data_IF_196611657941
#
_entry.id   IF_196611657941
#
_cell.length_a   1.000
_cell.length_b   1.000
_cell.length_c   1.000
_cell.angle_alpha   90.00
_cell.angle_beta   90.00
_cell.angle_gamma   90.00
#
_symmetry.space_group_name_H-M   'P 1'
#
loop_
_entity.id
_entity.type
_entity.pdbx_description
1 polymer ?
#
# COMPACT_ATOMS: atom_id res chain seq x y z
N UNK A 1 -14.73 -22.15 16.20
CA UNK A 1 -12.88 -21.74 17.04
C UNK A 1 -12.16 -21.43 16.15
N UNK A 2 -11.51 -22.15 14.90
CA UNK A 2 -10.58 -21.46 14.28
C UNK A 2 -11.09 -20.19 13.32
N UNK A 3 -12.66 -20.00 12.87
CA UNK A 3 -12.32 -18.77 12.01
C UNK A 3 -12.24 -17.63 13.04
N UNK A 4 -12.95 -17.29 14.56
CA UNK A 4 -12.62 -16.25 15.26
C UNK A 4 -11.09 -15.94 15.61
N UNK A 5 -10.35 -16.79 15.52
CA UNK A 5 -8.96 -16.70 16.24
C UNK A 5 -8.47 -15.82 14.54
N UNK A 6 -9.05 -16.32 13.45
CA UNK A 6 -8.58 -16.12 12.26
C UNK A 6 -8.91 -14.34 11.79
N UNK A 7 -10.43 -14.28 12.65
CA UNK A 7 -10.64 -12.92 12.50
C UNK A 7 -9.96 -11.64 13.42
N UNK A 8 -9.17 -12.44 14.37
CA UNK A 8 -8.62 -11.52 15.47
C UNK A 8 -7.12 -10.89 15.27
N UNK A 9 -6.34 -12.04 14.26
CA UNK A 9 -5.33 -12.01 13.58
C UNK A 9 -5.28 -11.29 12.56
N UNK A 10 -6.62 -10.75 11.37
CA UNK A 10 -6.96 -10.27 10.70
C UNK A 10 -7.28 -8.69 10.92
N UNK A 11 -7.80 -8.55 12.38
CA UNK A 11 -7.72 -7.22 12.83
C UNK A 11 -6.37 -6.13 13.32
N UNK A 12 -6.15 -7.34 14.04
CA UNK A 12 -4.46 -7.13 14.52
C UNK A 12 -3.58 -6.84 13.28
N UNK A 13 -3.74 -7.35 12.37
CA UNK A 13 -2.60 -6.64 11.14
C UNK A 13 -3.46 -5.52 10.33
N UNK A 14 -4.87 -5.45 10.30
CA UNK A 14 -5.08 -4.07 9.95
C UNK A 14 -4.84 -3.19 10.94
N UNK A 15 -4.83 -3.13 12.12
CA UNK A 15 -4.53 -2.16 13.43
C UNK A 15 -3.17 -1.96 12.86
N UNK A 16 -2.16 -2.77 12.94
CA UNK A 16 -0.79 -2.44 12.47
C UNK A 16 -0.74 -2.26 11.28
N UNK A 17 -1.47 -2.18 10.37
CA UNK A 17 -1.38 -1.44 9.01
C UNK A 17 -1.69 0.23 9.17
N UNK A 18 -3.05 0.40 10.24
CA UNK A 18 -3.22 1.71 10.25
C UNK A 18 -1.92 2.65 11.31
N UNK A 19 -1.54 1.71 11.91
CA UNK A 19 -0.45 2.41 13.33
C UNK A 19 1.21 2.19 12.77
N UNK A 20 0.89 2.18 11.42
CA UNK A 20 2.50 2.50 11.01
C UNK A 20 2.82 3.96 11.19
N UNK A 21 3.83 4.27 11.49
CA UNK A 21 4.70 6.06 11.52
C UNK A 21 3.82 6.73 10.41
N UNK A 22 3.72 7.96 10.33
CA UNK A 22 3.58 8.94 9.36
C UNK A 22 4.46 8.78 8.59
N UNK A 23 5.53 8.76 8.94
CA UNK A 23 6.66 8.73 8.00
C UNK A 23 7.53 7.12 7.49
N UNK A 24 6.70 6.47 7.87
CA UNK A 24 7.41 5.12 7.01
C UNK A 24 7.41 5.18 6.02
N UNK A 25 8.74 4.60 5.66
CA UNK A 25 8.79 4.23 3.63
C UNK A 25 7.86 3.75 3.07
N UNK A 26 7.12 4.30 2.00
CA UNK A 26 6.08 4.06 1.21
C UNK A 26 6.26 2.49 0.76
N UNK A 27 7.39 1.89 0.50
CA UNK A 27 7.57 0.12 0.02
C UNK A 27 7.51 -0.18 1.21
N UNK A 28 7.49 -0.04 2.63
CA UNK A 28 6.95 -0.73 3.47
C UNK A 28 5.70 -0.69 3.62
N UNK A 29 5.03 0.41 3.56
CA UNK A 29 3.63 0.46 3.65
C UNK A 29 2.74 -0.26 2.97
N UNK A 30 3.19 -0.46 1.42
CA UNK A 30 2.57 -1.04 0.78
C UNK A 30 2.40 -2.72 0.77
N UNK A 31 4.11 -2.92 1.14
CA UNK A 31 4.37 -4.55 1.84
C UNK A 31 3.57 -4.84 2.82
N UNK A 32 3.11 -4.22 3.49
CA UNK A 32 2.44 -4.66 4.85
C UNK A 32 1.05 -4.56 4.36
N UNK A 33 0.29 -3.57 3.65
CA UNK A 33 -1.02 -3.78 3.55
C UNK A 33 -1.13 -4.94 1.82
N UNK A 34 -0.20 -5.27 1.36
CA UNK A 34 -0.78 -6.48 0.94
C UNK A 34 -0.34 -7.46 1.27
N UNK A 35 0.75 -7.75 2.26
CA UNK A 35 0.44 -8.70 3.38
C UNK A 35 -1.44 -8.93 3.82
N UNK A 36 -2.06 -7.62 4.17
CA UNK A 36 -2.95 -8.11 4.87
C UNK A 36 -4.12 -7.72 3.91
N UNK A 37 -4.01 -7.76 2.74
CA UNK A 37 -4.67 -7.94 1.87
C UNK A 37 -5.58 -9.87 1.29
N UNK A 38 -4.14 -10.44 0.87
CA UNK A 38 -3.53 -11.53 0.83
C UNK A 38 -4.22 -12.15 1.95
N UNK A 39 -4.23 -12.07 3.49
CA UNK A 39 -4.90 -12.77 4.01
C UNK A 39 -6.69 -12.35 4.61
N UNK A 40 -6.61 -11.34 3.73
CA UNK A 40 -7.84 -10.68 3.89
C UNK A 40 -8.87 -11.46 2.73
N UNK A 41 -8.19 -11.74 1.48
CA UNK A 41 -9.26 -12.69 0.62
C UNK A 41 -8.94 -13.92 1.13
N UNK A 42 -8.05 -14.68 1.43
CA UNK A 42 -7.51 -15.67 1.62
C UNK A 42 -9.07 -16.55 3.05
N UNK A 43 -8.86 -15.43 3.77
CA UNK A 43 -9.91 -15.56 4.75
C UNK A 43 -11.90 -14.82 4.61
N UNK A 44 -11.86 -14.37 3.31
CA UNK A 44 -13.10 -13.79 2.95
C UNK A 44 -13.61 -15.30 2.21
N UNK A 45 -12.56 -15.55 1.39
CA UNK A 45 -12.89 -16.97 0.44
C UNK A 45 -13.61 -18.27 1.47
N UNK A 46 -12.86 -18.21 2.82
CA UNK A 46 -13.36 -19.94 3.66
C UNK A 46 -14.10 -18.78 4.37
N UNK A 47 -14.72 -17.56 5.20
CA UNK A 47 -16.21 -17.39 5.34
C UNK A 47 -17.30 -17.56 4.71
N UNK A 48 -17.34 -17.53 3.25
CA UNK A 48 -17.98 -18.00 2.62
C UNK A 48 -18.44 -19.50 2.71
N UNK A 49 -17.83 -20.63 3.38
CA UNK A 49 -17.89 -21.77 3.36
C UNK A 49 -18.53 -22.24 4.96
N UNK A 50 -18.50 -21.39 5.75
CA UNK A 50 -18.57 -21.63 7.45
C UNK A 50 -19.91 -21.27 7.63
N UNK A 51 -20.51 -22.31 8.20
CA UNK A 51 -22.00 -22.34 8.89
C UNK A 51 -22.15 -21.63 9.63
N UNK A 52 -22.77 -20.70 10.25
CA UNK A 52 -23.46 -19.66 10.98
C UNK A 52 -24.31 -20.27 11.82
N UNK A 53 -25.43 -21.05 11.19
CA UNK A 53 -26.28 -21.68 11.89
C UNK A 53 -25.72 -23.01 13.06
N UNK A 54 -24.40 -23.19 12.96
CA UNK A 54 -23.79 -24.77 13.55
C UNK A 54 -23.02 -23.86 15.02
N UNK A 55 -23.12 -22.86 15.17
CA UNK A 55 -22.53 -22.14 16.80
C UNK A 55 -23.31 -21.52 17.42
N UNK A 56 -22.93 -21.93 18.26
CA UNK A 56 -23.82 -20.42 19.86
C UNK A 56 -24.23 -19.05 19.12
N UNK A 57 -25.38 -18.66 19.79
CA UNK A 57 -25.81 -17.30 19.77
C UNK A 57 -24.37 -16.66 20.07
N UNK A 58 -23.92 -16.93 21.29
CA UNK A 58 -22.85 -16.20 22.27
C UNK A 58 -21.61 -15.94 21.11
N UNK A 59 -21.37 -17.03 20.27
CA UNK A 59 -20.44 -16.99 19.40
C UNK A 59 -20.63 -16.21 17.89
N UNK A 60 -21.49 -16.33 17.45
CA UNK A 60 -22.22 -15.12 16.67
C UNK A 60 -22.23 -13.96 16.87
N UNK A 61 -22.76 -13.26 18.11
CA UNK A 61 -22.25 -12.22 18.44
C UNK A 61 -21.01 -11.56 18.31
N UNK A 62 -20.01 -12.71 19.15
CA UNK A 62 -18.66 -12.49 18.59
C UNK A 62 -18.19 -12.08 17.87
N UNK A 63 -18.20 -13.21 16.65
CA UNK A 63 -18.07 -12.57 15.33
C UNK A 63 -18.63 -11.71 14.40
N UNK A 64 -19.55 -11.05 14.84
CA UNK A 64 -20.42 -9.98 14.11
C UNK A 64 -19.62 -8.74 14.74
N UNK A 65 -19.13 -8.77 16.29
CA UNK A 65 -18.49 -8.07 16.80
C UNK A 65 -17.35 -7.55 15.94
N UNK A 66 -16.11 -8.50 15.89
CA UNK A 66 -15.06 -8.45 15.30
C UNK A 66 -15.04 -7.93 13.93
N UNK A 67 -16.20 -8.58 13.25
CA UNK A 67 -16.18 -8.46 11.58
C UNK A 67 -17.16 -6.44 11.60
N UNK A 68 -17.82 -6.10 12.61
CA UNK A 68 -18.38 -4.35 12.68
C UNK A 68 -16.90 -3.65 13.04
N UNK A 69 -15.38 -4.03 14.31
CA UNK A 69 -14.21 -4.24 14.01
C UNK A 69 -13.41 -3.72 13.07
N UNK A 70 -13.56 -4.95 12.22
CA UNK A 70 -12.69 -5.07 11.14
C UNK A 70 -13.10 -4.39 10.06
N UNK A 71 -14.08 -4.04 9.84
CA UNK A 71 -14.81 -2.86 8.71
C UNK A 71 -14.57 -1.63 9.41
N UNK A 72 -14.57 -1.32 10.43
CA UNK A 72 -13.67 0.23 10.98
C UNK A 72 -12.50 0.32 10.45
N UNK A 73 -11.75 -0.84 10.96
CA UNK A 73 -10.09 -0.42 10.75
C UNK A 73 -10.00 -0.81 9.45
N UNK A 74 -10.84 -1.09 7.81
CA UNK A 74 -10.76 -0.66 6.61
C UNK A 74 -10.23 0.50 5.94
N UNK A 75 -11.09 1.43 6.69
CA UNK A 75 -11.08 3.30 6.59
C UNK A 75 -9.49 3.49 6.70
N UNK A 76 -8.70 3.07 7.81
CA UNK A 76 -7.56 2.95 8.02
C UNK A 76 -6.63 2.50 7.14
N UNK A 77 -6.77 1.37 6.88
CA UNK A 77 -5.56 0.46 6.37
C UNK A 77 -6.06 1.23 4.77
N UNK A 78 -7.01 1.87 4.28
CA UNK A 78 -7.15 2.09 2.78
C UNK A 78 -6.75 3.27 2.78
N UNK A 79 -7.00 4.52 3.52
CA UNK A 79 -6.31 5.65 3.86
C UNK A 79 -4.58 5.55 3.78
N UNK A 80 -4.09 4.68 4.93
CA UNK A 80 -2.75 4.56 4.60
C UNK A 80 -2.64 4.25 2.92
N UNK A 81 -2.92 3.23 2.23
CA UNK A 81 -2.66 2.76 1.22
C UNK A 81 -2.46 3.88 0.36
N UNK A 82 -3.57 4.96 -0.14
CA UNK A 82 -4.13 6.59 -0.44
C UNK A 82 -2.81 7.32 -0.52
N UNK A 83 -2.36 7.74 1.05
CA UNK A 83 -1.52 8.05 1.17
C UNK A 83 0.45 7.56 0.73
N UNK A 84 0.60 6.56 0.82
CA UNK A 84 1.57 5.80 0.32
C UNK A 84 1.62 5.65 -1.56
N UNK A 85 0.42 5.65 -2.06
CA UNK A 85 0.25 5.93 -3.51
C UNK A 85 0.63 7.22 -4.09
N UNK A 86 0.41 8.18 -3.01
CA UNK A 86 0.89 9.74 -3.50
C UNK A 86 2.10 10.10 -3.25
N UNK A 87 2.94 9.15 -1.75
CA UNK A 87 4.62 9.36 -1.96
C UNK A 87 4.81 9.18 -3.38
N UNK A 88 4.56 8.17 -3.65
CA UNK A 88 5.44 7.24 -4.58
C UNK A 88 5.09 7.92 -5.83
N UNK A 89 3.84 8.61 -6.06
CA UNK A 89 3.25 9.29 -7.10
C UNK A 89 4.28 10.97 -7.30
N UNK A 90 4.71 11.28 -6.36
CA UNK A 90 5.27 12.78 -6.15
C UNK A 90 6.46 11.72 -6.49
N UNK A 91 7.41 10.93 -5.62
CA UNK A 91 8.88 10.61 -5.83
C UNK A 91 9.01 10.36 -7.91
N UNK A 92 7.72 9.59 -7.84
CA UNK A 92 8.35 9.26 -9.39
C UNK A 92 8.17 10.55 -10.54
N UNK A 93 7.12 11.74 -10.10
CA UNK A 93 7.07 12.88 -10.60
C UNK A 93 8.62 13.69 -10.62
N UNK A 94 8.90 13.65 -9.56
CA UNK A 94 10.32 14.29 -9.27
C UNK A 94 11.59 13.73 -10.29
N UNK A 95 11.55 12.37 -9.79
CA UNK A 95 12.46 11.60 -11.18
C UNK A 95 12.12 12.12 -12.63
N UNK A 96 10.88 11.80 -13.29
CA UNK A 96 10.86 12.34 -14.25
C UNK A 96 11.16 14.04 -14.89
N UNK A 97 11.15 15.05 -13.86
CA UNK A 97 11.80 16.82 -13.76
C UNK A 97 13.35 15.95 -13.99
N UNK A 98 14.13 15.44 -13.34
CA UNK A 98 15.35 15.65 -13.32
C UNK A 98 15.94 15.11 -14.44
N UNK A 99 15.34 13.50 -14.42
CA UNK A 99 15.83 12.56 -16.39
C UNK A 99 15.19 13.83 -17.39
N UNK A 100 14.15 14.89 -17.67
CA UNK A 100 14.61 15.76 -18.27
C UNK A 100 15.65 16.50 -18.31
N UNK A 101 15.89 17.26 -17.08
CA UNK A 101 16.84 18.41 -16.61
C UNK A 101 18.13 17.43 -17.35
N UNK A 102 18.44 16.35 -16.98
CA UNK A 102 19.53 14.74 -17.40
C UNK A 102 19.62 15.46 -19.15
N UNK A 103 18.25 15.06 -20.23
CA UNK A 103 18.50 14.76 -21.47
C UNK A 103 18.73 15.82 -22.31
N UNK A 104 17.78 16.98 -21.29
CA UNK A 104 18.31 18.23 -22.23
C UNK A 104 19.90 18.80 -21.53
N UNK A 105 20.39 18.34 -20.80
CA UNK A 105 21.78 18.80 -20.85
C UNK A 105 22.22 18.13 -21.70
N UNK A 106 22.08 16.90 -21.75
CA UNK A 106 22.98 15.56 -22.97
C UNK A 106 22.49 16.58 -24.33
N UNK A 107 21.54 16.64 -24.97
CA UNK A 107 21.55 17.48 -26.07
C UNK A 107 22.02 18.24 -26.55
N UNK A 108 22.25 19.39 -25.36
CA UNK A 108 22.90 20.75 -25.60
C UNK A 108 24.47 20.76 -25.70
N UNK A 109 24.67 19.68 -24.89
CA UNK A 109 26.42 19.61 -24.74
C UNK A 109 27.07 19.15 -26.16
N UNK A 110 26.30 18.57 -27.32
CA UNK A 110 27.71 18.19 -28.34
C UNK A 110 27.36 19.70 -29.30
N UNK A 111 26.59 20.13 -29.23
CA UNK A 111 26.47 21.62 -30.03
C UNK A 111 27.50 22.65 -29.48
N UNK A 112 28.20 22.68 -28.03
CA UNK A 112 29.21 23.37 -27.61
C UNK A 112 30.41 23.34 -28.02
N UNK A 113 30.78 21.86 -27.81
CA UNK A 113 32.55 21.63 -27.85
C UNK A 113 32.65 21.39 -29.82
N UNK A 114 31.35 21.95 -30.48
CA UNK A 114 31.45 21.74 -31.70
C UNK A 114 32.33 23.34 -32.47
N UNK A 115 31.59 24.45 -31.30
CA UNK A 115 31.52 25.89 -32.02
C UNK A 115 33.60 25.79 -31.45
N UNK A 116 34.23 25.82 -30.86
CA UNK A 116 35.79 25.74 -30.46
C UNK A 116 36.53 25.81 -31.41
N UNK A 117 36.28 24.46 -32.60
CA UNK A 117 37.38 24.57 -33.55
C UNK A 117 37.12 24.80 -34.90
N UNK A 118 35.93 25.15 -35.86
CA UNK A 118 35.90 25.92 -36.85
C UNK A 118 36.48 27.46 -36.73
N UNK A 119 37.67 27.65 -36.58
CA UNK A 119 38.43 29.30 -36.67
C UNK A 119 38.96 29.02 -37.98
N UNK A 120 38.34 29.07 -39.08
CA UNK A 120 38.88 28.85 -40.33
C UNK A 120 39.97 29.87 -40.73
N UNK A 121 41.17 29.39 -41.50
CA UNK A 121 41.90 29.70 -42.07
C UNK A 121 42.16 30.85 -43.28
#
# INVERSE_FOLDING_TARGET
>A
MVMHEELNALIELARSCGNLPKNADPEDVITQIRKYLEIFDDWQQRAGEFDVDSISEAEQAQIKSSIEELQRLHSGVTARAESAKGKIADDLSDLHKRNKALKTYLDRYPSRISITGKRKG
#
